data_IF_214658328936
#
_entry.id   IF_214658328936
#
_cell.length_a   1.000
_cell.length_b   1.000
_cell.length_c   1.000
_cell.angle_alpha   90.00
_cell.angle_beta   90.00
_cell.angle_gamma   90.00
#
_symmetry.space_group_name_H-M   'P 1'
#
loop_
_entity.id
_entity.type
_entity.pdbx_description
1 polymer ?
#
# COMPACT_ATOMS: atom_id res chain seq x y z
N UNK A 1 -14.23 32.61 -48.15
CA UNK A 1 -13.39 31.57 -47.71
C UNK A 1 -12.56 32.51 -46.31
N UNK A 2 -12.84 32.53 -44.97
CA UNK A 2 -12.40 33.26 -44.17
C UNK A 2 -11.19 31.72 -43.64
N UNK A 3 -9.82 32.22 -43.94
CA UNK A 3 -8.81 31.35 -43.57
C UNK A 3 -8.61 31.90 -42.30
N UNK A 4 -9.26 30.97 -40.96
CA UNK A 4 -9.47 31.00 -39.90
C UNK A 4 -7.52 30.98 -39.17
N UNK A 5 -6.84 32.13 -38.55
CA UNK A 5 -5.80 32.08 -38.31
C UNK A 5 -5.93 31.77 -37.34
N UNK A 6 -4.66 30.34 -36.70
CA UNK A 6 -4.76 29.65 -35.54
C UNK A 6 -4.10 30.83 -34.69
N UNK A 7 -4.78 31.04 -33.27
CA UNK A 7 -4.31 31.88 -32.53
C UNK A 7 -2.82 31.21 -31.85
N UNK A 8 -2.12 32.89 -31.18
CA UNK A 8 -1.22 32.04 -31.02
C UNK A 8 -1.47 30.99 -29.37
N UNK A 9 -2.29 31.12 -29.09
CA UNK A 9 -2.66 30.82 -27.93
C UNK A 9 -2.69 29.13 -27.93
N UNK A 10 -3.54 28.99 -29.59
CA UNK A 10 -4.17 27.57 -29.83
C UNK A 10 -2.79 27.15 -30.36
N UNK A 11 -1.27 27.18 -30.89
CA UNK A 11 -0.50 26.98 -31.25
C UNK A 11 0.56 26.61 -30.37
N UNK A 12 -0.47 27.40 -29.32
CA UNK A 12 1.13 26.40 -27.43
C UNK A 12 0.24 25.96 -26.81
N UNK A 13 -1.00 25.44 -27.51
CA UNK A 13 -1.69 24.44 -26.62
C UNK A 13 -1.83 23.10 -27.18
N UNK A 14 -1.34 23.24 -28.40
CA UNK A 14 -1.15 21.81 -29.99
C UNK A 14 -0.26 21.51 -29.46
N UNK A 15 1.03 22.08 -28.99
CA UNK A 15 2.60 21.78 -28.66
C UNK A 15 2.32 21.29 -27.04
N UNK A 16 1.60 21.70 -25.80
CA UNK A 16 1.15 21.30 -24.83
C UNK A 16 0.97 19.80 -25.01
N UNK A 17 -0.36 19.44 -25.84
CA UNK A 17 -1.06 18.59 -26.28
C UNK A 17 0.17 17.29 -26.93
N UNK A 18 0.96 17.78 -27.92
CA UNK A 18 2.07 16.36 -28.48
C UNK A 18 2.89 16.70 -27.42
N UNK A 19 3.34 17.19 -26.90
CA UNK A 19 4.41 16.92 -25.30
C UNK A 19 3.44 15.69 -24.52
N UNK A 20 2.26 15.93 -24.32
CA UNK A 20 1.26 14.95 -23.41
C UNK A 20 1.27 13.81 -23.94
N UNK A 21 1.01 13.67 -25.79
CA UNK A 21 0.35 12.48 -26.40
C UNK A 21 2.00 11.94 -26.55
N UNK A 22 2.98 12.38 -26.09
CA UNK A 22 4.83 11.96 -26.82
C UNK A 22 4.80 10.84 -25.24
N UNK A 23 4.62 11.66 -24.05
CA UNK A 23 4.58 11.42 -23.15
C UNK A 23 3.82 9.87 -22.04
N UNK A 24 2.53 9.92 -22.84
CA UNK A 24 1.26 8.99 -22.83
C UNK A 24 1.68 7.37 -23.29
N UNK A 25 2.41 8.07 -24.58
CA UNK A 25 3.25 6.50 -25.48
C UNK A 25 3.83 6.26 -24.55
N UNK A 26 4.81 6.91 -24.10
CA UNK A 26 6.06 6.28 -23.37
C UNK A 26 5.98 5.67 -21.73
N UNK A 27 4.31 5.87 -21.18
CA UNK A 27 3.84 5.10 -20.23
C UNK A 27 3.21 4.22 -20.26
N UNK A 28 2.98 3.90 -21.23
CA UNK A 28 2.50 2.44 -21.76
C UNK A 28 3.31 0.90 -21.58
N UNK A 29 4.64 1.41 -21.89
CA UNK A 29 5.90 0.57 -21.45
C UNK A 29 7.02 0.00 -20.42
N UNK A 30 6.07 0.83 -19.31
CA UNK A 30 6.09 0.14 -18.04
C UNK A 30 5.84 -0.89 -17.43
N UNK A 31 6.14 -2.72 -17.87
CA UNK A 31 5.52 -3.98 -17.88
C UNK A 31 4.73 -3.63 -16.42
N UNK A 32 3.31 -4.30 -16.91
CA UNK A 32 2.17 -4.33 -15.92
C UNK A 32 3.00 -5.30 -15.16
N UNK A 33 2.73 -5.38 -13.63
CA UNK A 33 3.36 -6.53 -12.84
C UNK A 33 2.25 -8.00 -12.89
N UNK A 34 3.11 -8.85 -13.56
CA UNK A 34 2.40 -9.93 -13.48
C UNK A 34 2.25 -10.56 -12.09
N UNK A 35 2.98 -10.17 -11.26
CA UNK A 35 3.56 -11.26 -9.76
C UNK A 35 2.06 -11.33 -8.96
N UNK A 36 1.75 -12.61 -9.02
CA UNK A 36 0.83 -13.08 -7.63
C UNK A 36 1.66 -12.66 -6.53
N UNK A 37 1.12 -12.28 -5.64
CA UNK A 37 1.19 -12.57 -4.06
C UNK A 37 0.56 -13.45 -3.44
N UNK A 38 1.02 -13.88 -2.41
CA UNK A 38 0.79 -14.68 -1.39
C UNK A 38 -1.07 -14.42 -1.31
N UNK A 39 -1.37 -13.29 -0.86
CA UNK A 39 -2.64 -13.38 -0.59
C UNK A 39 -3.82 -13.52 -2.05
N UNK A 40 -3.17 -13.01 -3.38
CA UNK A 40 -3.91 -13.16 -4.57
C UNK A 40 -3.85 -14.92 -5.02
N UNK A 41 -2.72 -15.60 -4.30
CA UNK A 41 -3.05 -16.87 -4.33
C UNK A 41 -3.95 -17.25 -3.80
N UNK A 42 -4.40 -16.85 -2.08
CA UNK A 42 -5.51 -17.76 -1.46
C UNK A 42 -6.74 -17.64 -2.24
N UNK A 43 -6.76 -16.32 -2.47
CA UNK A 43 -8.15 -16.30 -3.09
C UNK A 43 -8.50 -16.64 -4.84
N UNK A 44 -7.26 -16.86 -5.41
CA UNK A 44 -7.16 -17.62 -6.81
C UNK A 44 -7.45 -16.20 -7.61
N UNK A 45 -6.62 -15.19 -6.84
CA UNK A 45 -6.76 -13.57 -8.07
C UNK A 45 -5.64 -13.64 -8.82
N UNK A 46 -6.16 -13.79 -9.96
CA UNK A 46 -5.01 -13.32 -11.20
C UNK A 46 -4.70 -11.91 -11.65
N UNK A 47 -3.60 -11.72 -11.71
CA UNK A 47 -2.62 -10.29 -11.98
C UNK A 47 -3.94 -9.94 -13.44
N UNK A 48 -4.44 -10.71 -14.27
CA UNK A 48 -5.61 -9.99 -14.86
C UNK A 48 -6.71 -9.86 -14.02
N UNK A 49 -7.51 -10.57 -13.47
CA UNK A 49 -8.82 -9.92 -12.53
C UNK A 49 -8.15 -8.49 -11.85
N UNK A 50 -6.95 -9.04 -11.22
CA UNK A 50 -6.47 -7.47 -10.43
C UNK A 50 -6.57 -6.14 -11.12
N UNK A 51 -5.82 -6.41 -12.48
CA UNK A 51 -6.27 -5.71 -13.45
C UNK A 51 -7.17 -4.48 -14.08
N UNK A 52 -8.16 -5.35 -13.85
CA UNK A 52 -9.56 -4.95 -14.28
C UNK A 52 -9.97 -4.01 -13.37
N UNK A 53 -9.89 -3.60 -12.00
CA UNK A 53 -9.93 -3.19 -10.87
C UNK A 53 -9.11 -2.65 -9.79
N UNK A 54 -8.00 -2.01 -10.55
CA UNK A 54 -7.00 -2.24 -9.73
C UNK A 54 -6.62 -1.42 -8.30
N UNK A 55 -7.89 0.00 -8.47
CA UNK A 55 -8.24 0.29 -7.16
C UNK A 55 -8.72 -0.53 -5.91
N UNK A 56 -9.99 -1.07 -6.46
CA UNK A 56 -10.78 -2.02 -5.78
C UNK A 56 -9.87 -3.11 -5.25
N UNK A 57 -9.01 -3.80 -5.78
CA UNK A 57 -8.01 -5.31 -5.35
C UNK A 57 -7.58 -4.48 -4.45
N UNK A 58 -6.56 -3.29 -4.43
CA UNK A 58 -5.73 -2.63 -3.69
C UNK A 58 -6.32 -2.46 -2.56
N UNK A 59 -7.85 -2.06 -2.33
CA UNK A 59 -8.57 -1.55 -1.05
C UNK A 59 -8.77 -2.93 -0.25
N UNK A 60 -9.25 -4.01 -0.74
CA UNK A 60 -9.86 -5.15 -0.61
C UNK A 60 -8.50 -6.00 -0.01
N UNK A 61 -7.34 -6.09 -0.91
CA UNK A 61 -5.83 -6.82 -0.56
C UNK A 61 -5.31 -5.99 0.66
N UNK A 62 -5.60 -4.78 1.00
CA UNK A 62 -5.29 -3.57 1.59
C UNK A 62 -5.72 -4.08 3.00
N UNK A 63 -7.39 -4.14 2.88
CA UNK A 63 -8.05 -3.99 4.17
C UNK A 63 -7.44 -5.84 4.50
N UNK A 64 -7.63 -6.75 4.07
CA UNK A 64 -7.15 -8.27 4.65
C UNK A 64 -6.10 -8.57 5.12
N UNK A 65 -5.04 -7.75 4.47
CA UNK A 65 -3.76 -7.40 5.29
C UNK A 65 -3.67 -6.95 6.45
N UNK A 66 -4.23 -6.07 6.53
CA UNK A 66 -4.42 -5.36 7.96
C UNK A 66 -4.65 -6.44 8.86
N UNK A 67 -6.00 -6.70 8.70
CA UNK A 67 -7.01 -7.75 9.56
C UNK A 67 -6.36 -9.11 9.85
N UNK A 68 -5.67 -9.48 8.70
CA UNK A 68 -4.66 -10.56 9.09
C UNK A 68 -3.57 -10.41 10.15
N UNK A 69 -2.59 -9.42 9.79
CA UNK A 69 -1.74 -8.88 10.96
C UNK A 69 -2.19 -8.45 12.18
N UNK A 70 -3.44 -7.81 12.84
CA UNK A 70 -4.41 -7.20 13.63
C UNK A 70 -4.02 -8.97 14.30
N UNK A 71 -5.39 -9.66 13.72
CA UNK A 71 -5.65 -10.96 14.04
C UNK A 71 -4.50 -11.80 14.69
N UNK A 72 -3.51 -11.54 14.09
CA UNK A 72 -2.41 -12.81 14.52
C UNK A 72 -1.49 -12.47 15.85
N UNK A 73 -1.87 -10.72 16.06
CA UNK A 73 -1.35 -10.22 17.49
C UNK A 73 -2.43 -10.22 18.20
N UNK A 74 -3.90 -10.44 18.27
CA UNK A 74 -4.56 -10.06 19.10
C UNK A 74 -5.18 -10.42 20.26
N UNK A 75 -4.45 -12.08 20.44
CA UNK A 75 -4.44 -12.49 21.17
C UNK A 75 -2.89 -12.56 22.74
N UNK A 76 -2.36 -11.81 22.50
CA UNK A 76 -1.25 -11.51 22.99
C UNK A 76 -1.75 -10.11 24.28
N UNK A 77 -0.99 -10.44 25.15
CA UNK A 77 -1.77 -9.52 26.27
C UNK A 77 -0.99 -8.18 26.45
N UNK A 78 0.40 -7.67 25.84
CA UNK A 78 0.42 -6.67 25.03
C UNK A 78 -0.06 -6.19 23.99
N UNK A 79 -1.15 -6.39 23.35
CA UNK A 79 -1.76 -6.24 22.16
C UNK A 79 -2.48 -4.91 22.55
N UNK A 80 -2.61 -3.89 22.04
CA UNK A 80 -3.74 -2.68 21.74
C UNK A 80 -4.17 -1.87 20.74
N UNK A 81 -5.62 -2.15 20.49
CA UNK A 81 -5.73 -1.99 19.29
C UNK A 81 -5.36 -0.28 18.89
N UNK A 82 -5.75 0.21 17.80
CA UNK A 82 -5.38 1.48 16.70
C UNK A 82 -5.24 2.48 18.11
N UNK A 83 -3.99 3.35 17.63
CA UNK A 83 -4.40 4.76 18.67
C UNK A 83 -5.49 5.71 17.95
N UNK A 84 -6.06 6.51 18.98
CA UNK A 84 -6.81 7.63 18.41
C UNK A 84 -6.42 8.61 19.12
N UNK A 85 -6.39 9.70 18.09
CA UNK A 85 -5.94 11.31 18.30
C UNK A 85 -6.92 11.37 17.56
N UNK A 86 -8.22 12.42 18.26
CA UNK A 86 -9.08 13.29 17.75
C UNK A 86 -9.58 12.45 16.79
N UNK A 87 -9.19 13.00 15.27
CA UNK A 87 -10.37 12.38 14.55
C UNK A 87 -9.23 11.10 13.36
N UNK A 88 -8.19 10.92 13.96
CA UNK A 88 -7.22 10.52 13.01
C UNK A 88 -6.70 8.47 14.25
N UNK A 89 -6.12 8.02 13.41
CA UNK A 89 -5.61 6.30 13.37
C UNK A 89 -4.70 6.50 13.33
N UNK A 90 -3.53 7.15 13.88
CA UNK A 90 -1.98 7.17 13.23
C UNK A 90 -0.88 5.78 12.82
N UNK A 91 -2.03 4.40 13.38
CA UNK A 91 -1.07 3.46 13.18
C UNK A 91 -2.78 2.29 13.32
N UNK A 92 -2.60 1.43 12.52
CA UNK A 92 -3.49 -0.18 12.96
C UNK A 92 -3.49 -0.76 13.93
N UNK A 93 -2.59 -0.88 14.73
CA UNK A 93 -2.38 -1.78 16.52
C UNK A 93 -1.10 -1.29 16.78
N UNK A 94 -1.00 -1.74 18.21
CA UNK A 94 0.16 -1.20 19.17
C UNK A 94 0.17 -2.70 19.73
N UNK A 95 1.75 -3.09 20.17
CA UNK A 95 2.01 -4.20 20.68
C UNK A 95 4.11 -3.83 21.42
N UNK A 96 3.77 -4.05 22.72
CA UNK A 96 4.94 -3.49 23.38
C UNK A 96 5.23 -1.78 22.90
N UNK A 97 6.06 -1.73 22.60
CA UNK A 97 7.21 -0.33 22.38
C UNK A 97 6.60 -0.48 20.71
N UNK A 98 5.63 -1.07 19.85
CA UNK A 98 5.58 -0.96 18.62
C UNK A 98 4.32 -0.27 18.30
N UNK A 99 4.27 0.44 17.42
CA UNK A 99 2.81 1.37 16.91
C UNK A 99 3.30 0.86 15.38
N UNK A 100 2.46 -0.26 15.07
CA UNK A 100 2.43 -0.68 13.40
C UNK A 100 1.15 -0.19 12.65
N UNK A 101 1.64 0.29 11.80
CA UNK A 101 0.42 0.42 10.41
C UNK A 101 0.57 -0.33 9.15
N UNK A 102 -0.11 -1.22 8.57
CA UNK A 102 0.10 -2.45 7.75
C UNK A 102 -0.60 -1.71 6.19
N UNK A 103 0.22 -1.65 5.41
CA UNK A 103 0.31 -1.51 3.78
C UNK A 103 0.16 -2.86 2.36
N UNK A 104 -0.72 -3.03 1.55
CA UNK A 104 -0.68 -3.96 0.96
C UNK A 104 0.90 -3.36 -0.34
N UNK A 105 0.53 -2.25 -0.19
CA UNK A 105 1.87 -1.76 -1.22
C UNK A 105 1.58 -0.12 -0.89
N UNK A 106 2.37 0.83 -1.20
CA UNK A 106 2.59 2.20 -1.47
C UNK A 106 2.33 2.78 -3.28
N UNK A 107 1.56 3.22 -3.42
CA UNK A 107 1.73 4.00 -4.82
C UNK A 107 1.18 5.23 -4.92
N UNK A 108 1.45 6.16 -5.99
CA UNK A 108 1.56 7.48 -6.14
C UNK A 108 0.36 8.31 -5.47
N UNK A 109 0.19 8.03 -3.94
CA UNK A 109 -1.25 8.81 -3.22
C UNK A 109 -1.15 10.08 -3.18
N UNK A 110 -2.41 10.65 -2.86
CA UNK A 110 -2.13 12.33 -3.24
C UNK A 110 -1.33 12.54 -1.85
N UNK A 111 -1.03 14.08 -2.13
CA UNK A 111 -0.07 14.63 -1.14
C UNK A 111 0.05 14.83 0.07
N UNK A 112 -1.44 14.91 0.08
CA UNK A 112 -2.01 14.79 1.45
C UNK A 112 -2.12 13.91 2.56
N UNK A 113 -2.28 12.44 1.78
CA UNK A 113 -1.97 11.29 2.43
C UNK A 113 -0.47 10.70 2.83
N UNK A 114 0.08 11.44 1.98
CA UNK A 114 1.91 11.39 1.96
C UNK A 114 2.36 12.30 3.47
N UNK A 115 1.90 13.40 3.07
CA UNK A 115 2.10 13.99 4.30
C UNK A 115 1.59 13.81 5.52
N UNK A 116 0.66 13.06 5.87
CA UNK A 116 0.07 12.54 7.17
C UNK A 116 0.94 11.53 7.75
N UNK A 117 1.53 10.46 7.09
CA UNK A 117 2.71 9.67 7.32
C UNK A 117 3.53 10.04 8.00
N UNK A 118 3.94 11.54 7.57
CA UNK A 118 5.15 11.72 8.43
C UNK A 118 5.03 12.05 9.61
N UNK A 119 3.56 13.06 9.59
CA UNK A 119 3.17 13.31 10.71
C UNK A 119 2.95 12.18 11.98
N UNK A 120 2.39 11.58 11.26
CA UNK A 120 2.23 10.29 12.15
C UNK A 120 3.22 9.95 13.13
N UNK A 121 4.52 9.52 11.93
CA UNK A 121 6.05 8.97 12.74
C UNK A 121 6.19 9.58 14.18
N UNK A 122 5.63 11.37 13.75
CA UNK A 122 6.12 12.08 14.60
C UNK A 122 5.35 11.92 16.03
N UNK A 123 4.14 11.61 15.56
CA UNK A 123 3.33 11.79 16.82
C UNK A 123 3.60 10.15 17.55
N UNK A 124 3.27 9.27 16.52
CA UNK A 124 3.85 8.19 17.49
C UNK A 124 5.12 7.89 18.49
N UNK A 125 5.89 8.79 17.90
CA UNK A 125 7.31 8.59 18.62
C UNK A 125 6.53 9.52 20.18
N UNK A 126 6.13 10.74 19.88
CA UNK A 126 6.07 11.69 20.76
C UNK A 126 4.98 10.90 22.01
N UNK A 127 4.34 10.19 21.86
CA UNK A 127 3.43 8.98 22.38
C UNK A 127 4.64 7.79 22.90
N UNK A 128 5.14 7.51 22.67
CA UNK A 128 6.53 6.85 23.59
C UNK A 128 6.56 5.62 22.70
N UNK A 129 5.82 5.57 21.44
CA UNK A 129 6.24 4.35 20.48
C UNK A 129 7.26 4.63 19.43
N UNK A 130 7.71 3.23 18.90
CA UNK A 130 8.48 2.88 17.67
C UNK A 130 7.34 3.00 16.31
N UNK A 131 7.64 3.11 15.27
CA UNK A 131 6.50 3.76 14.34
C UNK A 131 7.27 2.65 13.34
N UNK A 132 6.27 1.15 12.80
CA UNK A 132 6.79 0.24 11.98
C UNK A 132 5.35 0.49 10.94
N UNK A 133 5.95 0.43 10.10
CA UNK A 133 5.31 0.01 8.60
C UNK A 133 5.34 -1.50 8.14
N UNK A 134 4.64 -2.08 7.49
CA UNK A 134 4.49 -3.53 7.08
C UNK A 134 4.17 -3.23 5.39
N UNK A 135 4.56 -3.24 4.90
CA UNK A 135 4.41 -3.45 3.73
C UNK A 135 4.41 -5.28 3.00
N UNK A 136 3.41 -5.59 2.32
CA UNK A 136 3.04 -6.93 2.07
C UNK A 136 3.99 -7.13 1.06
N UNK A 137 3.73 -6.61 -0.10
CA UNK A 137 4.82 -5.97 -1.29
C UNK A 137 5.92 -5.18 -1.03
N UNK A 138 6.71 -5.51 -2.27
CA UNK A 138 8.08 -5.18 -2.43
C UNK A 138 8.32 -3.96 -3.52
N UNK A 139 7.21 -3.90 -4.34
CA UNK A 139 7.25 -3.26 -5.41
C UNK A 139 6.59 -1.58 -5.46
N UNK A 140 6.91 -0.95 -4.07
CA UNK A 140 6.30 -0.08 -3.59
C UNK A 140 7.19 1.39 -5.08
N UNK A 141 6.29 2.44 -4.69
CA UNK A 141 6.76 3.37 -5.56
C UNK A 141 7.28 4.27 -4.63
N UNK A 142 8.74 4.22 -4.89
CA UNK A 142 10.15 4.56 -4.41
C UNK A 142 9.64 5.61 -3.98
N UNK A 143 9.12 6.91 -4.28
CA UNK A 143 8.49 7.78 -4.43
C UNK A 143 7.65 8.62 -3.60
N UNK A 144 6.98 7.95 -3.27
CA UNK A 144 5.29 7.85 -2.20
C UNK A 144 6.37 7.05 -1.04
N UNK A 145 7.35 6.21 -1.07
CA UNK A 145 8.16 5.35 0.20
C UNK A 145 8.70 6.50 1.07
N UNK A 146 8.99 7.33 0.57
CA UNK A 146 9.55 8.61 1.33
C UNK A 146 8.68 8.50 2.15
N UNK A 147 7.32 8.99 1.83
CA UNK A 147 6.70 8.96 3.07
C UNK A 147 6.62 8.48 4.36
N UNK A 148 7.94 7.21 4.55
CA UNK A 148 7.82 6.59 5.65
C UNK A 148 9.11 6.61 5.86
N UNK A 149 9.97 7.81 6.05
CA UNK A 149 11.05 8.08 6.57
C UNK A 149 11.18 7.68 7.94
N UNK A 150 10.42 8.17 8.27
CA UNK A 150 10.81 8.47 10.06
C UNK A 150 10.45 7.03 10.73
N UNK A 151 9.81 5.95 9.62
CA UNK A 151 8.99 4.46 10.59
C UNK A 151 10.57 3.44 10.10
N UNK A 152 10.31 2.19 10.97
CA UNK A 152 10.89 1.29 10.23
C UNK A 152 9.96 0.70 9.68
N UNK A 153 10.29 0.20 8.47
CA UNK A 153 9.72 -0.35 7.56
C UNK A 153 10.30 -1.92 7.47
N UNK A 154 9.27 -2.85 6.79
CA UNK A 154 9.79 -3.82 6.73
C UNK A 154 8.79 -4.35 5.35
N UNK A 155 9.34 -4.89 4.50
CA UNK A 155 8.40 -5.41 3.19
C UNK A 155 8.52 -7.08 2.78
N UNK A 156 7.72 -7.67 2.38
CA UNK A 156 7.55 -8.74 1.97
C UNK A 156 7.83 -9.89 3.25
N UNK A 157 9.45 -10.79 2.76
CA UNK A 157 9.49 -11.77 4.08
C UNK A 157 9.68 -11.03 5.33
N UNK A 158 10.20 -10.33 5.53
CA UNK A 158 10.73 -9.25 6.13
C UNK A 158 9.67 -8.77 7.19
N UNK A 159 8.25 -8.45 6.59
CA UNK A 159 6.84 -8.04 7.53
C UNK A 159 6.65 -9.61 7.82
N UNK A 160 6.43 -10.38 6.89
CA UNK A 160 6.17 -11.94 7.51
C UNK A 160 7.19 -12.17 9.13
N UNK A 161 8.06 -12.48 9.10
CA UNK A 161 9.30 -12.33 9.75
C UNK A 161 8.86 -11.67 11.08
N UNK A 162 8.78 -10.39 10.90
CA UNK A 162 8.31 -9.23 12.20
C UNK A 162 7.13 -9.86 12.51
N UNK A 163 5.79 -10.13 12.23
CA UNK A 163 4.90 -10.21 12.52
C UNK A 163 4.77 -11.92 13.51
N UNK A 164 5.96 -12.92 12.71
CA UNK A 164 6.22 -13.88 13.85
C UNK A 164 7.30 -13.51 14.54
N UNK A 165 7.67 -13.01 14.57
CA UNK A 165 8.65 -12.48 16.28
C UNK A 165 7.75 -11.66 17.32
N UNK A 166 7.13 -11.09 17.01
CA UNK A 166 5.91 -10.46 17.82
C UNK A 166 4.71 -10.97 18.23
N UNK A 167 4.46 -12.07 17.69
CA UNK A 167 3.23 -12.58 17.54
C UNK A 167 3.15 -14.45 18.21
N UNK A 168 4.60 -14.56 17.93
CA UNK A 168 4.92 -16.00 17.60
C UNK A 168 3.81 -16.48 16.42
N UNK A 169 2.92 -16.10 15.47
CA UNK A 169 2.23 -17.15 14.77
C UNK A 169 2.81 -16.94 13.18
N UNK A 170 3.06 -17.90 12.71
CA UNK A 170 3.72 -18.05 11.69
C UNK A 170 2.39 -17.81 10.31
N UNK A 171 2.08 -16.38 10.38
CA UNK A 171 1.37 -16.36 9.20
C UNK A 171 1.45 -16.68 7.54
N UNK A 172 2.52 -16.37 7.41
CA UNK A 172 3.55 -16.79 5.88
C UNK A 172 2.77 -18.46 5.72
N UNK A 173 3.06 -19.19 6.83
CA UNK A 173 2.79 -20.48 6.25
C UNK A 173 1.73 -20.58 6.55
N UNK A 174 0.51 -20.05 7.34
CA UNK A 174 -0.25 -20.40 7.10
C UNK A 174 -1.39 -19.70 5.90
N UNK A 175 -0.64 -18.13 5.05
CA UNK A 175 -0.91 -18.65 4.23
C UNK A 175 -0.75 -18.93 2.85
N UNK A 176 0.18 -19.65 2.75
CA UNK A 176 0.73 -20.51 2.02
C UNK A 176 0.42 -21.92 1.82
N UNK A 177 -0.47 -22.56 3.11
CA UNK A 177 -1.41 -23.66 3.10
C UNK A 177 -2.85 -23.24 3.07
N UNK A 178 -3.09 -22.02 3.05
CA UNK A 178 -4.01 -21.33 2.15
C UNK A 178 -4.22 -21.36 0.66
N UNK A 179 -3.47 -21.27 0.03
CA UNK A 179 -3.38 -21.00 -1.06
C UNK A 179 -4.65 -22.10 -2.28
N UNK A 180 -5.18 -21.06 -2.77
CA UNK A 180 -6.61 -21.53 -3.45
C UNK A 180 -7.49 -22.28 -2.49
N UNK A 181 -7.42 -22.24 -1.37
CA UNK A 181 -8.37 -22.82 -0.39
C UNK A 181 -10.22 -21.31 -0.37
N UNK A 182 -9.72 -20.16 -0.73
CA UNK A 182 -11.17 -19.50 -0.77
C UNK A 182 -11.43 -18.86 -1.95
N UNK A 183 -11.46 -19.81 -3.03
CA UNK A 183 -11.63 -19.36 -4.05
C UNK A 183 -12.85 -18.39 -4.19
N UNK A 184 -12.69 -17.50 -4.97
CA UNK A 184 -13.99 -16.61 -5.46
C UNK A 184 -14.68 -17.55 -6.28
N UNK A 185 -15.83 -17.64 -5.66
CA UNK A 185 -16.81 -18.01 -6.75
C UNK A 185 -17.80 -17.28 -7.40
N UNK A 186 -17.51 -17.15 -8.94
CA UNK A 186 -18.59 -16.29 -9.48
C UNK A 186 -19.67 -16.30 -9.97
#
# INVERSE_FOLDING_TARGET
MEINTMSMIDEQLIDLMKRYQLSFNHKRHSEFNNENDILMNAFGISPELKRQNPQYWGRELGMLWQLLVINSCSHLEAFKPALKIGNDEPCDLRIDQYAIDTKYRVGSGDSGTLKKFRLYANLLKEQGYEPVVLFLREDNLIHAERAFSDWIIYKGQESFDFIKQISGYDLKNFLEQAAFQYQIIR
#
